data_IF_292253237707
#
_entry.id   IF_292253237707
#
_cell.length_a   1.000
_cell.length_b   1.000
_cell.length_c   1.000
_cell.angle_alpha   90.00
_cell.angle_beta   90.00
_cell.angle_gamma   90.00
#
_symmetry.space_group_name_H-M   'P 1'
#
loop_
_entity.id
_entity.type
_entity.pdbx_description
1 polymer ?
#
# COMPACT_ATOMS: atom_id res chain seq x y z
N UNK A 1 -10.63 34.68 12.27
CA UNK A 1 -10.39 33.21 12.22
C UNK A 1 -11.03 32.10 11.79
N UNK A 2 -10.21 31.75 10.53
CA UNK A 2 -10.93 30.21 9.56
C UNK A 2 -11.06 28.88 10.47
N UNK A 3 -11.84 28.63 10.71
CA UNK A 3 -11.33 27.15 11.43
C UNK A 3 -11.42 25.90 10.33
N UNK A 4 -10.29 25.86 9.64
CA UNK A 4 -10.16 24.74 8.90
C UNK A 4 -10.84 23.73 9.19
N UNK A 5 -11.76 23.60 8.48
CA UNK A 5 -12.47 22.17 8.12
C UNK A 5 -11.87 20.99 7.68
N UNK A 6 -11.19 20.11 9.07
CA UNK A 6 -10.51 18.94 9.20
C UNK A 6 -11.38 17.74 8.33
N UNK A 7 -10.54 17.68 7.13
CA UNK A 7 -11.72 16.89 6.33
C UNK A 7 -11.63 15.45 7.21
N UNK A 8 -12.62 14.83 7.17
CA UNK A 8 -12.68 13.82 7.55
C UNK A 8 -12.05 12.46 7.10
N UNK A 9 -11.37 12.38 7.05
CA UNK A 9 -9.99 11.10 6.74
C UNK A 9 -10.44 10.11 6.11
N UNK A 10 -11.42 9.42 7.57
CA UNK A 10 -12.03 7.87 7.30
C UNK A 10 -13.38 8.31 6.25
N UNK A 11 -13.80 9.32 5.94
CA UNK A 11 -15.18 9.26 4.68
C UNK A 11 -14.07 9.75 3.82
N UNK A 12 -13.15 10.54 3.46
CA UNK A 12 -12.20 10.03 2.18
C UNK A 12 -11.51 9.04 1.96
N UNK A 13 -11.33 7.83 2.57
CA UNK A 13 -10.77 6.41 2.30
C UNK A 13 -12.03 6.07 2.17
N UNK A 14 -12.82 6.03 2.59
CA UNK A 14 -13.93 5.15 2.42
C UNK A 14 -15.01 5.47 1.09
N UNK A 15 -15.25 6.92 0.64
CA UNK A 15 -15.22 7.22 -0.66
C UNK A 15 -14.39 6.39 -1.79
N UNK A 16 -13.10 6.56 -1.45
CA UNK A 16 -12.60 6.20 -2.60
C UNK A 16 -12.19 4.54 -2.67
N UNK A 17 -12.55 4.11 -1.27
CA UNK A 17 -12.87 2.17 -1.16
C UNK A 17 -13.91 1.59 -1.94
N UNK A 18 -14.96 3.09 -1.77
CA UNK A 18 -16.26 2.72 -2.42
C UNK A 18 -16.48 2.72 -3.95
N UNK A 19 -15.55 3.62 -4.58
CA UNK A 19 -15.37 4.40 -6.27
C UNK A 19 -15.00 3.09 -6.69
N UNK A 20 -13.16 2.56 -5.88
CA UNK A 20 -12.86 1.23 -6.55
C UNK A 20 -13.70 0.20 -6.45
N UNK A 21 -15.01 -0.13 -5.17
CA UNK A 21 -15.86 -1.45 -5.62
C UNK A 21 -16.92 -1.15 -6.18
N UNK A 22 -17.59 -0.06 -7.03
CA UNK A 22 -18.02 0.41 -7.99
C UNK A 22 -17.45 0.02 -8.88
N UNK A 23 -16.32 0.21 -9.33
CA UNK A 23 -15.48 -0.01 -10.53
C UNK A 23 -14.90 -2.07 -10.27
N UNK A 24 -14.85 -2.28 -9.68
CA UNK A 24 -13.95 -3.92 -9.47
C UNK A 24 -15.67 -4.43 -8.54
N UNK A 25 -16.71 -4.77 -8.84
CA UNK A 25 -17.28 -5.50 -8.16
C UNK A 25 -16.88 -6.63 -7.40
N UNK A 26 -16.93 -7.16 -8.41
CA UNK A 26 -15.92 -8.81 -7.91
C UNK A 26 -14.82 -8.81 -6.63
N UNK A 27 -14.11 -8.01 -6.14
CA UNK A 27 -13.44 -7.76 -5.18
C UNK A 27 -14.44 -8.04 -3.44
N UNK A 28 -13.48 -8.78 -3.16
CA UNK A 28 -14.54 -9.43 -1.77
C UNK A 28 -14.05 -8.77 -0.39
N UNK A 29 -15.06 -7.59 0.30
CA UNK A 29 -14.80 -6.99 0.79
C UNK A 29 -15.99 -6.93 1.83
N UNK A 30 -15.82 -6.64 3.54
CA UNK A 30 -17.07 -6.12 4.19
C UNK A 30 -16.23 -5.17 5.30
N UNK A 31 -17.64 -4.81 5.93
CA UNK A 31 -17.29 -4.32 7.39
C UNK A 31 -16.34 -2.33 7.09
N UNK A 32 -16.04 -1.97 5.73
CA UNK A 32 -14.99 -1.40 4.96
C UNK A 32 -15.00 -0.34 6.08
N UNK A 33 -16.53 0.80 6.33
CA UNK A 33 -16.38 1.67 6.89
C UNK A 33 -15.21 1.43 8.81
N UNK A 34 -15.48 0.50 9.10
CA UNK A 34 -14.79 0.33 10.02
C UNK A 34 -12.89 -0.01 10.19
N UNK A 35 -13.06 -0.24 9.53
CA UNK A 35 -11.35 -0.22 8.46
C UNK A 35 -11.00 0.63 8.03
N UNK A 36 -11.61 1.54 7.23
CA UNK A 36 -11.34 3.36 6.94
C UNK A 36 -11.29 3.92 8.48
N UNK A 37 -12.01 4.04 9.35
CA UNK A 37 -11.63 4.29 10.62
C UNK A 37 -10.11 4.57 11.20
N UNK A 38 -10.02 2.62 11.51
CA UNK A 38 -8.24 2.48 11.78
C UNK A 38 -7.61 3.24 10.60
N UNK A 39 -7.80 3.38 9.98
CA UNK A 39 -6.47 3.42 8.68
C UNK A 39 -6.43 5.20 9.08
N UNK A 40 -7.66 5.96 8.78
CA UNK A 40 -7.55 7.51 9.35
C UNK A 40 -7.38 7.70 10.51
N UNK A 41 -7.53 6.80 11.44
CA UNK A 41 -6.26 7.26 13.30
C UNK A 41 -5.03 6.93 12.86
N UNK A 42 -4.48 6.57 11.75
CA UNK A 42 -2.93 6.24 11.85
C UNK A 42 -2.19 7.15 10.80
N UNK A 43 -3.25 7.68 10.12
CA UNK A 43 -2.42 8.52 8.99
C UNK A 43 -2.03 10.32 9.76
N UNK A 44 -1.03 10.47 9.38
CA UNK A 44 -0.29 11.59 9.75
C UNK A 44 -1.38 13.07 9.10
N UNK A 45 -1.19 13.92 9.44
CA UNK A 45 -1.86 15.31 9.16
C UNK A 45 -1.61 15.75 7.74
N UNK A 46 -0.24 15.43 7.83
CA UNK A 46 0.86 15.95 6.77
C UNK A 46 0.68 14.62 5.60
N UNK A 47 0.17 13.57 5.99
CA UNK A 47 -0.23 12.40 4.67
C UNK A 47 -1.10 13.15 3.59
N UNK A 48 -1.05 12.92 2.37
CA UNK A 48 -2.30 13.07 1.61
C UNK A 48 -2.55 11.52 0.77
N UNK A 49 -3.72 11.54 0.97
CA UNK A 49 -4.44 9.76 0.31
C UNK A 49 -4.74 9.56 -1.05
N UNK A 50 -3.80 9.51 -1.92
CA UNK A 50 -3.87 9.36 -3.23
C UNK A 50 -4.78 8.48 -3.72
N UNK A 51 -4.33 7.49 -3.14
CA UNK A 51 -5.76 5.90 -2.83
C UNK A 51 -6.26 5.32 -1.89
N UNK A 52 -7.25 3.92 -2.18
CA UNK A 52 -7.61 3.53 -1.43
C UNK A 52 -8.41 2.29 -1.68
N UNK A 53 -8.30 1.07 -1.66
CA UNK A 53 -8.55 -0.24 -1.92
C UNK A 53 -8.77 -1.26 -0.78
N UNK A 54 -9.79 -2.08 -1.31
CA UNK A 54 -10.09 -3.23 -0.62
C UNK A 54 -9.21 -4.61 -0.65
N UNK A 55 -8.97 -5.45 0.13
CA UNK A 55 -8.41 -6.97 -0.05
C UNK A 55 -8.52 -7.87 0.73
N UNK A 56 -8.01 -8.82 0.90
CA UNK A 56 -8.31 -9.79 2.16
C UNK A 56 -6.72 -10.31 2.18
N UNK A 57 -5.65 -9.66 3.27
CA UNK A 57 -4.27 -9.81 3.84
C UNK A 57 -4.53 -11.90 3.71
N UNK A 58 -4.54 -12.95 2.80
CA UNK A 58 -4.23 -14.28 2.83
C UNK A 58 -3.89 -14.58 1.89
N UNK A 59 -2.79 -15.78 1.66
CA UNK A 59 -2.09 -16.66 0.77
C UNK A 59 -3.75 -17.48 -0.20
N UNK A 60 -4.62 -17.80 0.83
CA UNK A 60 -5.63 -18.53 0.59
C UNK A 60 -7.07 -17.72 -0.02
N UNK A 61 -7.19 -17.81 -1.17
CA UNK A 61 -8.73 -17.05 -1.89
C UNK A 61 -9.66 -17.70 -0.90
N UNK A 62 -9.94 -18.68 -0.22
CA UNK A 62 -10.81 -18.79 0.63
C UNK A 62 -10.97 -18.36 1.95
N UNK A 63 -10.31 -17.77 2.62
CA UNK A 63 -10.17 -17.16 4.02
C UNK A 63 -10.75 -15.80 3.82
N UNK A 64 -12.18 -15.58 3.71
CA UNK A 64 -12.49 -14.43 3.40
C UNK A 64 -13.04 -13.44 5.00
N UNK A 65 -12.83 -13.91 5.73
CA UNK A 65 -12.48 -13.10 7.06
C UNK A 65 -11.28 -11.96 7.34
N UNK A 66 -10.64 -11.88 6.69
CA UNK A 66 -9.12 -10.99 6.71
C UNK A 66 -9.29 -9.78 5.75
N UNK A 67 -10.37 -9.38 5.55
CA UNK A 67 -10.72 -7.88 5.07
C UNK A 67 -10.11 -6.90 5.40
N UNK A 68 -8.70 -6.17 4.98
CA UNK A 68 -7.85 -5.30 5.02
C UNK A 68 -8.61 -4.00 4.32
N UNK A 69 -8.18 -2.70 4.96
CA UNK A 69 -8.49 -1.95 3.63
C UNK A 69 -6.93 -1.25 3.85
N UNK A 70 -6.73 -1.40 2.47
CA UNK A 70 -5.19 -0.54 1.69
C UNK A 70 -5.35 1.19 1.56
N UNK A 71 -4.25 1.80 1.69
CA UNK A 71 -4.71 3.10 1.63
C UNK A 71 -3.25 3.43 1.33
N UNK A 72 -2.99 4.13 0.10
CA UNK A 72 -1.52 4.33 -0.68
C UNK A 72 -1.58 5.94 -0.45
N UNK A 73 -0.92 6.38 0.47
CA UNK A 73 -0.45 7.84 0.66
C UNK A 73 0.71 8.37 0.03
N UNK A 74 1.43 9.45 0.02
CA UNK A 74 2.26 10.13 -0.62
C UNK A 74 3.54 9.43 0.49
N UNK A 75 3.76 9.15 1.24
CA UNK A 75 4.57 8.49 1.98
C UNK A 75 4.75 6.90 2.43
N UNK A 76 3.74 6.26 2.36
CA UNK A 76 3.52 4.77 2.44
C UNK A 76 2.51 4.25 2.38
N UNK A 77 2.09 2.88 1.98
CA UNK A 77 1.21 1.99 1.96
C UNK A 77 0.93 1.71 2.84
N UNK A 78 -0.29 1.53 3.11
CA UNK A 78 -1.10 1.51 4.95
C UNK A 78 -2.17 -0.03 4.76
N UNK A 79 -1.62 -0.99 5.48
CA UNK A 79 -3.19 -1.83 5.51
C UNK A 79 -3.72 -1.67 6.69
N UNK A 80 -4.86 -1.76 7.18
CA UNK A 80 -5.47 -1.50 8.29
C UNK A 80 -6.72 -2.46 8.41
N UNK A 81 -7.25 -2.72 9.52
CA UNK A 81 -8.56 -3.89 10.01
C UNK A 81 -8.54 -3.74 11.33
N UNK A 82 -9.82 -3.17 11.29
CA UNK A 82 -10.83 -3.82 12.93
C UNK A 82 -11.07 -4.67 13.00
N UNK A 83 -10.24 -5.33 14.35
CA UNK A 83 -10.84 -7.11 14.49
C UNK A 83 -12.02 -6.95 14.90
N UNK A 84 -12.80 -8.62 14.53
CA UNK A 84 -14.18 -9.01 14.80
C UNK A 84 -14.36 -8.12 16.48
N UNK A 85 -14.02 -8.71 17.31
CA UNK A 85 -14.00 -8.41 18.94
C UNK A 85 -13.35 -7.65 19.47
N UNK A 86 -12.26 -7.03 19.52
CA UNK A 86 -11.36 -6.59 20.44
C UNK A 86 -9.95 -5.92 19.23
N UNK A 87 -9.56 -4.65 19.44
CA UNK A 87 -8.61 -4.23 18.80
C UNK A 87 -8.67 -4.20 17.17
N UNK A 88 -7.33 -3.90 16.67
CA UNK A 88 -7.07 -3.45 15.35
C UNK A 88 -5.96 -3.94 14.93
N UNK A 89 -5.46 -4.42 13.47
CA UNK A 89 -4.44 -4.42 12.92
C UNK A 89 -4.05 -3.62 11.53
N UNK A 90 -2.79 -3.01 11.95
CA UNK A 90 -2.10 -2.22 10.89
C UNK A 90 -0.81 -3.02 10.65
N UNK A 91 -0.48 -2.34 9.15
CA UNK A 91 0.83 -2.67 8.73
C UNK A 91 1.14 -1.29 7.89
N UNK A 92 2.23 -1.24 8.23
CA UNK A 92 3.05 0.30 7.07
C UNK A 92 4.13 -0.32 6.48
N UNK A 93 3.96 0.28 4.97
CA UNK A 93 5.36 -0.39 4.15
C UNK A 93 5.46 0.82 3.36
N UNK A 94 7.02 1.44 3.89
CA UNK A 94 7.70 2.57 3.85
C UNK A 94 8.47 2.46 2.53
N UNK A 95 8.88 3.32 1.46
CA UNK A 95 9.20 2.98 0.05
C UNK A 95 11.09 1.79 0.73
N UNK A 96 11.84 2.77 1.79
CA UNK A 96 12.49 1.25 1.99
C UNK A 96 12.50 0.33 2.38
N UNK A 97 11.12 0.19 3.02
CA UNK A 97 10.71 -1.60 3.27
C UNK A 97 10.89 -2.14 1.88
N UNK A 98 9.95 -1.50 0.62
CA UNK A 98 9.60 -2.08 -0.63
C UNK A 98 10.52 -2.73 -1.06
N UNK A 99 10.16 -4.17 -2.05
CA UNK A 99 11.64 -4.82 -2.06
C UNK A 99 11.02 -5.16 -4.13
N UNK A 100 9.77 -5.56 -3.97
CA UNK A 100 9.18 -6.26 -5.08
C UNK A 100 7.51 -6.17 -5.57
N UNK A 101 6.63 -6.02 -6.14
CA UNK A 101 5.18 -6.60 -6.32
C UNK A 101 5.24 -7.38 -7.22
N UNK A 102 4.59 -8.45 -6.71
CA UNK A 102 4.02 -9.30 -7.83
C UNK A 102 2.64 -9.69 -8.15
N UNK A 103 2.07 -9.63 -9.18
CA UNK A 103 0.69 -9.86 -9.58
C UNK A 103 0.51 -11.24 -10.21
N UNK A 104 -0.18 -11.79 -9.28
CA UNK A 104 -1.25 -13.20 -10.12
C UNK A 104 -2.29 -13.01 -10.23
N UNK A 105 -2.50 -13.28 -11.52
CA UNK A 105 -4.20 -13.01 -12.22
C UNK A 105 -4.83 -14.55 -11.97
N UNK A 106 -5.83 -14.31 -11.62
CA UNK A 106 -7.09 -15.75 -12.25
C UNK A 106 -7.64 -15.33 -12.89
N UNK A 107 -9.00 -16.28 -13.09
CA UNK A 107 -9.47 -15.97 -14.17
C UNK A 107 -11.27 -15.00 -13.51
N UNK A 108 -11.34 -15.04 -12.42
CA UNK A 108 -12.43 -14.07 -11.41
C UNK A 108 -11.92 -13.63 -10.72
N UNK A 109 -10.90 -13.51 -9.83
CA UNK A 109 -9.98 -13.37 -8.91
C UNK A 109 -8.59 -13.54 -8.78
N UNK A 110 -7.76 -12.43 -8.30
CA UNK A 110 -6.49 -12.73 -8.36
C UNK A 110 -5.63 -11.90 -7.37
N UNK A 111 -4.09 -11.67 -7.43
CA UNK A 111 -3.83 -11.60 -5.79
C UNK A 111 -2.53 -10.34 -6.16
N UNK A 112 -2.35 -9.15 -5.48
CA UNK A 112 -0.99 -8.27 -5.43
C UNK A 112 -0.34 -9.25 -4.24
N UNK A 113 0.85 -8.99 -4.39
CA UNK A 113 1.70 -9.85 -3.63
C UNK A 113 2.95 -8.90 -3.46
N UNK A 114 2.72 -8.04 -2.22
CA UNK A 114 4.09 -7.26 -2.23
C UNK A 114 5.03 -7.66 -1.14
N UNK A 115 6.43 -7.79 -1.55
CA UNK A 115 7.97 -8.25 -0.90
C UNK A 115 7.90 -7.13 0.21
N UNK A 116 8.56 -7.33 1.12
CA UNK A 116 9.07 -6.45 1.63
C UNK A 116 10.47 -6.97 3.02
N UNK A 117 11.14 -6.01 2.97
CA UNK A 117 12.61 -6.30 3.91
C UNK A 117 12.08 -7.20 5.23
N UNK A 118 11.30 -6.90 5.52
CA UNK A 118 10.52 -7.69 6.58
C UNK A 118 9.56 -8.86 6.83
N UNK A 119 8.69 -8.89 5.74
CA UNK A 119 7.35 -9.97 5.43
C UNK A 119 7.50 -9.57 3.97
N UNK A 120 6.45 -10.77 3.89
CA UNK A 120 5.51 -10.35 1.77
C UNK A 120 3.99 -10.43 2.69
N UNK A 121 3.50 -9.70 1.83
CA UNK A 121 1.83 -9.37 2.29
C UNK A 121 1.40 -9.54 1.18
N UNK A 122 0.67 -10.92 1.60
CA UNK A 122 -0.05 -11.21 0.28
C UNK A 122 -1.66 -10.14 0.36
N UNK A 123 -2.37 -9.68 -0.98
CA UNK A 123 -3.56 -9.01 -0.80
C UNK A 123 -3.79 -9.78 -2.08
N UNK A 124 -5.12 -10.64 -1.57
CA UNK A 124 -6.13 -11.81 -2.31
C UNK A 124 -7.63 -11.45 -2.27
N UNK A 125 -8.29 -12.32 -3.52
CA UNK A 125 -9.47 -11.75 -3.47
C UNK A 125 -9.50 -10.50 -4.54
N UNK A 126 -8.97 -9.91 -4.90
CA UNK A 126 -8.90 -8.70 -5.79
C UNK A 126 -9.79 -9.15 -7.25
N UNK A 127 -10.65 -8.55 -7.47
CA UNK A 127 -11.45 -8.70 -8.72
C UNK A 127 -9.74 -8.58 -9.86
N UNK A 128 -10.16 -9.77 -10.61
CA UNK A 128 -8.63 -9.56 -11.78
C UNK A 128 -8.65 -8.43 -12.67
N UNK A 129 -9.71 -7.50 -13.10
CA UNK A 129 -9.85 -6.53 -13.42
C UNK A 129 -9.37 -5.52 -12.83
N UNK A 130 -8.94 -5.81 -11.84
CA UNK A 130 -9.05 -4.35 -10.51
C UNK A 130 -7.22 -4.33 -10.55
N UNK A 131 -6.70 -5.33 -11.27
CA UNK A 131 -4.71 -6.04 -10.62
C UNK A 131 -4.08 -5.26 -11.39
N UNK A 132 -4.54 -4.82 -12.74
CA UNK A 132 -3.50 -3.80 -13.48
C UNK A 132 -3.69 -2.28 -12.74
N UNK A 133 -4.86 -1.68 -12.78
CA UNK A 133 -5.04 -0.62 -12.02
C UNK A 133 -4.48 -0.52 -10.30
N UNK A 134 -4.16 -1.38 -9.43
CA UNK A 134 -3.49 -1.73 -8.43
C UNK A 134 -1.73 -1.98 -8.92
N UNK A 135 -1.51 -2.61 -9.76
CA UNK A 135 -0.29 -2.65 -9.88
C UNK A 135 0.51 -1.21 -10.65
N UNK A 136 0.17 -0.49 -11.39
CA UNK A 136 0.25 0.94 -11.72
C UNK A 136 -0.06 1.79 -10.68
N UNK A 137 -0.54 1.61 -9.61
CA UNK A 137 -0.91 2.62 -9.08
C UNK A 137 0.80 2.60 -7.79
N UNK A 138 0.70 1.34 -7.59
CA UNK A 138 1.92 0.93 -6.59
C UNK A 138 3.18 1.12 -7.15
N UNK A 139 3.04 0.66 -8.50
CA UNK A 139 4.67 0.84 -9.18
C UNK A 139 4.88 2.14 -9.24
N UNK A 140 4.08 3.32 -10.14
CA UNK A 140 3.90 4.59 -9.38
C UNK A 140 4.26 5.27 -8.68
N UNK A 141 3.88 5.13 -7.91
CA UNK A 141 4.05 5.77 -5.99
C UNK A 141 5.34 4.90 -6.44
N UNK A 142 6.09 3.97 -5.76
CA UNK A 142 7.19 3.22 -5.62
C UNK A 142 8.62 4.26 -6.84
N UNK A 143 7.77 4.40 -7.61
CA UNK A 143 8.90 5.45 -8.87
C UNK A 143 9.11 6.80 -8.36
N UNK A 144 8.00 7.45 -7.60
CA UNK A 144 8.09 8.74 -7.60
C UNK A 144 8.79 8.98 -6.24
N UNK A 145 8.52 8.04 -5.46
CA UNK A 145 9.52 7.50 -3.91
C UNK A 145 10.93 7.59 -4.37
N UNK A 146 11.49 6.55 -5.02
CA UNK A 146 12.66 6.27 -5.67
C UNK A 146 13.32 7.55 -6.76
N UNK A 147 12.56 8.42 -7.54
CA UNK A 147 13.15 9.65 -7.98
C UNK A 147 13.36 11.05 -7.06
N UNK A 148 12.43 11.41 -5.94
CA UNK A 148 12.72 12.08 -4.57
C UNK A 148 14.01 11.67 -3.83
N UNK A 149 14.40 10.14 -3.92
CA UNK A 149 15.71 9.79 -2.86
C UNK A 149 16.97 10.34 -4.08
N UNK A 150 16.80 9.79 -5.39
CA UNK A 150 17.17 10.21 -6.33
C UNK A 150 18.19 11.77 -6.71
N UNK A 151 16.57 12.67 -6.40
CA UNK A 151 17.16 14.10 -6.62
C UNK A 151 17.67 14.48 -5.16
N UNK A 152 17.45 13.89 -4.16
CA UNK A 152 17.99 14.16 -2.55
C UNK A 152 19.65 13.85 -2.44
N UNK A 153 20.16 13.14 -3.03
CA UNK A 153 21.33 12.58 -2.83
C UNK A 153 22.23 13.68 -3.69
N UNK A 154 22.98 14.31 -3.02
CA UNK A 154 24.27 14.86 -3.53
C UNK A 154 25.11 14.57 -4.59
N UNK A 155 25.68 15.04 -5.47
CA UNK A 155 26.62 14.38 -6.32
C UNK A 155 27.86 14.05 -5.69
N UNK A 156 28.02 14.20 -4.58
CA UNK A 156 29.14 13.79 -3.84
C UNK A 156 29.18 12.82 -3.06
N UNK A 157 27.82 12.48 -2.52
CA UNK A 157 27.09 11.28 -1.80
C UNK A 157 26.86 10.64 -3.09
N UNK A 158 26.45 10.12 -3.80
CA UNK A 158 26.29 9.12 -5.74
C UNK A 158 27.61 8.75 -6.12
N UNK A 159 29.08 9.96 -5.72
CA UNK A 159 29.81 9.36 -6.03
C UNK A 159 30.77 8.69 -5.24
N UNK A 160 30.52 8.69 -3.69
CA UNK A 160 30.90 7.86 -2.68
C UNK A 160 30.10 6.41 -2.90
N UNK A 161 28.70 6.64 -3.11
CA UNK A 161 28.05 5.15 -2.61
C UNK A 161 28.43 4.21 -4.02
N UNK A 162 29.02 5.00 -5.11
CA UNK A 162 29.10 4.07 -6.49
C UNK A 162 31.02 3.44 -6.06
N UNK A 163 31.64 4.49 -5.42
CA UNK A 163 32.89 3.69 -5.23
C UNK A 163 32.98 2.73 -4.33
N UNK A 164 32.02 3.25 -2.79
CA UNK A 164 31.99 1.67 -1.94
C UNK A 164 31.33 0.75 -2.45
N UNK A 165 30.40 0.49 -3.71
CA UNK A 165 29.86 -0.26 -4.49
C UNK A 165 30.77 -1.20 -5.48
N UNK A 166 31.92 -0.44 -6.03
CA UNK A 166 32.79 -1.04 -6.85
C UNK A 166 34.22 -1.68 -6.00
N UNK A 167 34.08 -0.76 -4.76
CA UNK A 167 34.89 -1.85 -3.85
C UNK A 167 34.83 -2.99 -3.21
N UNK A 168 33.25 -3.18 -2.87
CA UNK A 168 32.85 -4.41 -2.49
C UNK A 168 32.76 -5.50 -3.64
N UNK A 169 32.85 -4.99 -4.93
CA UNK A 169 32.34 -5.86 -6.01
C UNK A 169 34.10 -6.53 -6.53
N UNK A 170 34.66 -5.86 -5.72
CA UNK A 170 36.78 -6.00 -6.18
C UNK A 170 36.81 -7.25 -4.86
N UNK A 171 36.44 -7.59 -3.50
CA UNK A 171 36.69 -8.07 -2.69
C UNK A 171 35.83 -9.40 -2.58
N UNK A 172 34.59 -9.89 -3.66
CA UNK A 172 33.85 -11.06 -3.40
C UNK A 172 34.36 -12.10 -4.75
N UNK A 173 35.84 -11.66 -5.38
CA UNK A 173 36.34 -12.87 -6.21
C UNK A 173 37.39 -13.45 -5.06
#
# INVERSE_FOLDING_TARGET
MKEGKTMDKTKIIYEKVMAFKQRFPGTVAWRLKAHCKVAADHINNDEEILYAFAAQKSYSMLNIVSTFVVVITDKRILLAQKRFFFGYFYYSITPDMFNDLTIKMGLIWGMAIIDTVKETVYLSNLSSGALQEIETVISKYMMQEKRQYEQEITPEERSKLQNELRNMSKHGE
#
